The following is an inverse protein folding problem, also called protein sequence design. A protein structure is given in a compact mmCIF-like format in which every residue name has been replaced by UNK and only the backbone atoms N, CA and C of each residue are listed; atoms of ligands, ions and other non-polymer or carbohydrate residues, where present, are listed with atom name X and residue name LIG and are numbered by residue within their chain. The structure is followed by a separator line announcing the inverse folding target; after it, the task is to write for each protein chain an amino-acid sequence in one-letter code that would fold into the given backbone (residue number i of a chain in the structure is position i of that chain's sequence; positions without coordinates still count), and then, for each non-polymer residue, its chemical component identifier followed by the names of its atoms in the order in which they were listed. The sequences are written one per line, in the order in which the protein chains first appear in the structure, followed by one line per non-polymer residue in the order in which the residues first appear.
data_IF_935797430016
#
_entry.id   IF_935797430016
#
_cell.length_a   1.000
_cell.length_b   1.000
_cell.length_c   1.000
_cell.angle_alpha   90.00
_cell.angle_beta   90.00
_cell.angle_gamma   90.00
#
_symmetry.space_group_name_H-M   'P 1'
#
loop_
_entity.id
_entity.type
_entity.pdbx_description
1 polymer ?
#
# COMPACT_ATOMS: atom_id res chain seq x y z
N UNK A 1 -15.76 13.35 8.96
CA UNK A 1 -14.94 12.97 8.05
C UNK A 1 -15.04 13.76 6.11
N UNK A 2 -13.78 14.50 6.33
CA UNK A 2 -14.26 15.33 5.11
C UNK A 2 -14.33 14.61 3.80
N UNK A 3 -14.81 14.48 3.01
CA UNK A 3 -15.18 14.34 1.60
C UNK A 3 -13.91 13.87 0.76
N UNK A 4 -13.46 12.79 0.85
CA UNK A 4 -12.06 12.49 0.34
C UNK A 4 -12.33 13.08 -1.12
N UNK A 5 -11.07 13.73 -1.61
CA UNK A 5 -11.29 14.30 -2.87
C UNK A 5 -11.20 12.56 -3.97
N UNK A 6 -11.36 12.50 -4.87
CA UNK A 6 -11.61 11.40 -5.48
C UNK A 6 -10.64 11.36 -6.79
N UNK A 7 -9.90 12.16 -6.91
CA UNK A 7 -8.49 12.48 -7.36
C UNK A 7 -7.22 11.76 -6.60
N UNK A 8 -7.62 11.52 -5.49
CA UNK A 8 -6.49 11.04 -4.19
C UNK A 8 -7.25 9.59 -4.42
N UNK A 9 -8.06 9.49 -3.81
CA UNK A 9 -8.79 7.81 -3.98
C UNK A 9 -8.12 6.78 -5.38
N UNK A 10 -7.98 8.17 -6.35
CA UNK A 10 -7.62 6.76 -7.67
C UNK A 10 -6.25 6.69 -7.51
N UNK A 11 -5.42 7.90 -7.07
CA UNK A 11 -3.75 8.26 -6.70
C UNK A 11 -3.62 7.48 -5.99
N UNK A 12 -4.04 6.91 -5.12
CA UNK A 12 -4.19 5.45 -3.90
C UNK A 12 -4.00 4.87 -4.30
N UNK A 13 -5.17 4.20 -5.33
CA UNK A 13 -5.13 2.47 -5.77
C UNK A 13 -4.11 2.65 -6.64
N UNK A 14 -3.93 3.55 -7.60
CA UNK A 14 -2.89 3.44 -8.11
C UNK A 14 -0.95 3.07 -7.90
N UNK A 15 -0.87 3.91 -6.60
CA UNK A 15 0.00 3.61 -5.96
C UNK A 15 0.21 2.30 -5.53
N UNK A 16 -1.17 1.56 -5.22
CA UNK A 16 -1.05 0.02 -4.25
C UNK A 16 -1.25 -0.81 -5.35
N UNK A 17 -1.81 -0.75 -6.43
CA UNK A 17 -1.40 -1.85 -7.64
C UNK A 17 -0.10 -2.43 -8.01
N UNK A 18 0.68 -0.58 -8.29
CA UNK A 18 2.15 -0.27 -8.27
C UNK A 18 3.35 -1.11 -7.77
N UNK A 19 2.94 -0.53 -6.24
CA UNK A 19 3.25 -1.04 -4.58
C UNK A 19 3.79 -3.07 -5.25
N UNK A 20 2.27 -3.50 -5.21
CA UNK A 20 1.83 -5.05 -5.61
C UNK A 20 2.56 -5.30 -6.66
N UNK A 21 2.54 -4.97 -7.75
CA UNK A 21 3.46 -5.65 -8.88
C UNK A 21 4.81 -5.23 -9.02
N UNK A 22 5.26 -3.92 -7.97
CA UNK A 22 7.17 -4.17 -7.52
C UNK A 22 6.96 -5.25 -6.56
N UNK A 23 6.46 -5.62 -5.47
CA UNK A 23 6.82 -6.89 -4.92
C UNK A 23 7.13 -7.78 -5.10
N UNK A 24 5.62 -8.39 -6.08
CA UNK A 24 5.91 -9.46 -6.95
C UNK A 24 6.94 -9.92 -7.84
N UNK A 25 7.03 -8.39 -8.86
CA UNK A 25 8.65 -8.87 -9.39
C UNK A 25 9.80 -8.76 -8.47
N UNK A 26 10.02 -8.19 -7.24
CA UNK A 26 10.83 -8.65 -6.20
C UNK A 26 11.30 -10.15 -5.55
N UNK A 27 10.18 -10.40 -5.57
CA UNK A 27 9.82 -11.75 -5.03
C UNK A 27 9.94 -13.03 -5.98
N UNK A 28 9.55 -12.57 -7.67
CA UNK A 28 10.04 -13.25 -8.90
C UNK A 28 11.55 -13.28 -9.00
N UNK A 29 12.28 -12.72 -8.65
CA UNK A 29 13.60 -12.14 -8.66
C UNK A 29 14.52 -12.84 -7.75
N UNK A 30 13.90 -12.55 -6.26
CA UNK A 30 15.02 -13.12 -5.07
C UNK A 30 14.53 -14.79 -5.31
N UNK A 31 13.94 -15.30 -6.09
CA UNK A 31 13.22 -16.46 -6.40
C UNK A 31 13.24 -17.30 -6.79
N UNK A 32 14.60 -16.45 -7.93
CA UNK A 32 14.94 -17.46 -9.15
C UNK A 32 13.71 -17.73 -10.24
N UNK A 33 12.61 -16.91 -10.32
CA UNK A 33 11.02 -17.00 -10.77
C UNK A 33 10.46 -18.30 -9.93
N UNK A 34 10.42 -18.24 -9.20
CA UNK A 34 9.59 -19.24 -8.48
C UNK A 34 9.83 -20.62 -8.38
N UNK A 35 11.08 -20.70 -8.97
CA UNK A 35 11.55 -22.24 -9.08
C UNK A 35 11.78 -23.25 -8.05
N UNK A 36 12.16 -22.20 -6.68
CA UNK A 36 12.30 -23.11 -5.30
C UNK A 36 11.49 -22.55 -4.00
N UNK A 37 9.89 -22.68 -5.00
CA UNK A 37 9.33 -22.10 -3.83
C UNK A 37 8.59 -23.62 -2.63
N UNK A 38 8.74 -22.92 -1.88
CA UNK A 38 8.16 -24.10 -0.69
C UNK A 38 6.96 -23.31 -0.38
N UNK A 39 5.80 -24.28 0.35
CA UNK A 39 4.39 -23.73 0.32
C UNK A 39 4.27 -22.61 1.82
N UNK A 40 5.18 -22.67 2.44
CA UNK A 40 5.57 -21.00 3.31
C UNK A 40 5.77 -20.20 2.65
N UNK A 41 6.81 -20.18 1.70
CA UNK A 41 7.41 -19.03 0.54
C UNK A 41 6.50 -18.35 -0.19
N UNK A 42 5.27 -19.24 -0.60
CA UNK A 42 3.62 -18.38 -1.30
C UNK A 42 3.22 -17.66 -0.63
N UNK A 43 2.87 -18.38 0.93
CA UNK A 43 2.10 -17.54 2.34
C UNK A 43 2.77 -16.09 2.11
N UNK A 44 3.99 -15.94 2.47
CA UNK A 44 4.96 -15.08 2.67
C UNK A 44 4.47 -13.93 1.57
N UNK A 45 4.76 -14.46 -0.02
CA UNK A 45 4.25 -13.54 -1.03
C UNK A 45 2.73 -13.35 -0.84
N UNK A 46 1.71 -13.89 -0.66
CA UNK A 46 0.61 -13.38 -0.62
C UNK A 46 0.27 -12.52 0.56
N UNK A 47 0.46 -12.81 1.58
CA UNK A 47 1.00 -11.43 2.61
C UNK A 47 1.69 -10.35 2.12
N UNK A 48 2.80 -10.59 2.07
CA UNK A 48 3.21 -9.63 1.42
C UNK A 48 2.40 -8.72 0.50
N UNK A 49 2.41 -9.65 -0.37
CA UNK A 49 1.34 -8.81 -1.40
C UNK A 49 -0.31 -7.85 -0.59
N UNK A 50 -0.96 -8.95 0.03
CA UNK A 50 -1.52 -8.11 0.93
C UNK A 50 -0.97 -6.79 1.30
N UNK A 51 0.12 -7.07 2.19
CA UNK A 51 0.44 -5.78 2.59
C UNK A 51 0.85 -4.47 1.93
N UNK A 52 1.52 -5.02 0.96
CA UNK A 52 2.02 -3.85 0.36
C UNK A 52 0.77 -2.95 -0.54
N UNK A 53 -0.28 -3.70 -0.68
CA UNK A 53 -1.58 -2.77 -1.06
C UNK A 53 -2.30 -2.20 0.20
N UNK A 54 -2.01 -2.57 1.27
CA UNK A 54 -2.98 -1.91 2.50
C UNK A 54 -1.97 -0.73 2.94
N UNK A 55 -0.43 -0.54 2.17
CA UNK A 55 0.87 0.37 2.71
C UNK A 55 0.53 1.48 2.68
N UNK A 56 0.22 2.04 1.38
CA UNK A 56 -0.37 3.30 0.42
C UNK A 56 -1.69 3.50 1.28
N UNK A 57 -2.37 2.79 1.41
CA UNK A 57 -3.81 3.22 2.37
C UNK A 57 -3.75 3.65 3.28
N UNK A 58 -3.19 3.26 4.24
CA UNK A 58 -2.45 3.39 5.53
C UNK A 58 -1.70 4.58 5.66
N UNK A 59 -1.15 4.75 4.74
CA UNK A 59 -0.03 6.11 5.01
C UNK A 59 -1.23 7.44 4.82
N UNK A 60 -1.84 7.02 3.44
CA UNK A 60 -2.91 8.27 3.00
C UNK A 60 -3.92 8.83 4.50
N UNK A 61 -4.27 7.49 5.31
CA UNK A 61 -5.04 7.72 6.38
C UNK A 61 -4.46 8.04 7.30
N UNK A 62 -3.05 8.34 7.41
CA UNK A 62 -2.19 8.85 8.56
C UNK A 62 -2.25 10.21 8.17
N UNK A 63 -1.74 10.76 6.47
CA UNK A 63 -1.10 12.23 6.30
C UNK A 63 -2.56 12.82 6.67
N UNK A 64 -4.14 12.36 6.00
CA UNK A 64 -5.17 12.81 6.17
C UNK A 64 -5.06 13.38 7.80
N UNK A 65 -5.24 12.19 8.56
CA UNK A 65 -5.34 12.57 10.05
C UNK A 65 -4.53 13.26 10.75
N UNK A 66 -3.45 13.66 9.97
CA UNK A 66 -2.25 14.39 10.65
C UNK A 66 -2.76 15.83 10.15
N UNK A 67 -3.43 15.72 9.09
CA UNK A 67 -3.74 17.42 8.23
C UNK A 67 -4.62 18.16 8.89
N UNK A 68 -5.97 17.12 9.23
CA UNK A 68 -6.83 17.22 10.03
C UNK A 68 -6.60 18.03 11.72
N UNK A 69 -5.57 17.04 12.10
CA UNK A 69 -5.13 17.64 13.63
C UNK A 69 -4.93 19.04 13.41
N UNK A 70 -3.87 19.28 12.36
CA UNK A 70 -3.13 20.80 11.90
C UNK A 70 -4.51 21.99 11.41
N UNK A 71 -5.22 21.10 10.94
CA UNK A 71 -6.58 22.16 10.81
C UNK A 71 -7.37 22.50 12.12
N UNK A 72 -7.82 21.84 12.71
CA UNK A 72 -8.41 22.32 14.04
C UNK A 72 -7.14 22.89 15.04
N UNK A 73 -6.25 22.98 15.05
CA UNK A 73 -5.15 23.57 15.92
C UNK A 73 -5.11 25.09 15.44
N UNK A 74 -5.07 25.24 13.95
CA UNK A 74 -5.27 26.51 12.90
C UNK A 74 -6.58 27.04 13.64
N UNK A 75 -7.37 26.69 14.11
CA UNK A 75 -9.03 27.47 14.92
C UNK A 75 -9.59 28.23 13.53
N UNK A 76 -10.04 27.09 12.54
CA UNK A 76 -11.13 27.20 11.71
C UNK A 76 -12.18 25.86 11.72
#
# INVERSE_FOLDING_TARGET
MAKRSEGIRRLVMASSVLAVMCWIVFAAIDSHFFYKFTPILWLVVAVGAVIAYFIPKLICIIIYWIMEGFRKDRGK
#
